data_IF_950677004818
#
_entry.id   IF_950677004818
#
_cell.length_a   1.000
_cell.length_b   1.000
_cell.length_c   1.000
_cell.angle_alpha   90.00
_cell.angle_beta   90.00
_cell.angle_gamma   90.00
#
_symmetry.space_group_name_H-M   'P 1'
#
loop_
_entity.id
_entity.type
_entity.pdbx_description
1 polymer ?
#
# COMPACT_ATOMS: atom_id res chain seq x y z
N UNK A 1 -6.86 4.24 18.98
CA UNK A 1 -7.61 5.52 19.56
C UNK A 1 -8.46 5.64 18.99
N UNK A 2 -10.09 5.50 19.78
CA UNK A 2 -11.17 6.12 18.76
C UNK A 2 -11.32 7.45 19.42
N UNK A 3 -11.78 8.28 18.68
CA UNK A 3 -12.74 9.50 19.28
C UNK A 3 -13.95 9.31 18.46
N UNK A 4 -15.07 9.35 19.50
CA UNK A 4 -16.42 9.90 18.87
C UNK A 4 -16.92 11.25 18.68
N UNK A 5 -16.89 11.46 17.45
CA UNK A 5 -17.29 12.47 17.00
C UNK A 5 -19.14 12.40 17.05
N UNK A 6 -19.67 13.55 17.48
CA UNK A 6 -21.32 13.41 17.22
C UNK A 6 -21.73 12.70 16.02
N UNK A 7 -22.05 11.97 15.96
CA UNK A 7 -23.49 11.10 14.68
C UNK A 7 -23.49 11.82 13.28
N UNK A 8 -22.41 12.17 13.09
CA UNK A 8 -21.91 12.20 11.37
C UNK A 8 -21.15 11.32 10.62
N UNK A 9 -20.16 10.47 11.81
CA UNK A 9 -19.37 9.35 10.72
C UNK A 9 -18.29 8.70 11.84
N UNK A 10 -18.08 7.68 11.35
CA UNK A 10 -17.10 6.97 11.77
C UNK A 10 -15.49 6.94 11.38
N UNK A 11 -14.78 7.22 11.83
CA UNK A 11 -13.24 7.03 11.01
C UNK A 11 -12.42 6.26 11.75
N UNK A 12 -11.24 5.66 10.76
CA UNK A 12 -9.97 5.07 11.48
C UNK A 12 -8.84 5.72 11.02
N UNK A 13 -8.01 5.87 11.95
CA UNK A 13 -6.60 6.65 11.64
C UNK A 13 -6.05 5.27 11.48
N UNK A 14 -5.17 5.76 10.26
CA UNK A 14 -4.16 4.46 10.35
C UNK A 14 -2.81 5.23 10.12
N UNK A 15 -1.83 4.74 10.76
CA UNK A 15 -0.39 5.79 11.04
C UNK A 15 0.53 5.16 9.53
N UNK A 16 0.89 5.80 8.94
CA UNK A 16 1.47 5.74 7.99
C UNK A 16 3.35 5.87 8.60
N UNK A 17 4.00 5.14 8.46
CA UNK A 17 5.31 5.63 8.88
C UNK A 17 6.34 6.71 7.93
N UNK A 18 7.89 6.10 7.69
CA UNK A 18 8.65 6.67 6.99
C UNK A 18 8.75 6.45 5.43
N UNK A 19 8.12 7.86 4.77
CA UNK A 19 8.30 7.86 2.98
C UNK A 19 9.24 7.07 2.69
N UNK A 20 8.76 6.02 1.81
CA UNK A 20 9.45 4.93 0.86
C UNK A 20 10.02 6.03 -0.62
N UNK A 21 8.64 6.34 -0.90
CA UNK A 21 8.72 6.47 -2.90
C UNK A 21 7.67 7.50 -2.71
N UNK A 22 7.76 8.44 -3.61
CA UNK A 22 6.58 9.46 -4.33
C UNK A 22 6.03 8.25 -5.18
N UNK A 23 5.85 9.06 -6.51
CA UNK A 23 5.47 8.69 -7.76
C UNK A 23 6.63 8.50 -8.73
N UNK A 24 6.12 7.44 -9.61
CA UNK A 24 7.64 7.25 -10.71
C UNK A 24 6.69 7.90 -11.84
N UNK A 25 7.85 8.03 -12.63
CA UNK A 25 7.92 9.29 -13.73
C UNK A 25 6.67 8.64 -14.95
N UNK A 26 6.17 6.91 -14.66
CA UNK A 26 5.01 6.82 -15.72
C UNK A 26 3.61 6.57 -15.01
N UNK A 27 3.76 7.16 -13.40
CA UNK A 27 2.85 7.67 -12.67
C UNK A 27 1.21 8.16 -13.31
N UNK A 28 1.86 9.46 -13.86
CA UNK A 28 1.06 10.17 -14.35
C UNK A 28 0.47 9.18 -15.74
N UNK A 29 1.05 9.10 -16.51
CA UNK A 29 0.20 8.31 -17.54
C UNK A 29 -0.05 6.98 -17.31
N UNK A 30 0.28 6.28 -16.42
CA UNK A 30 -0.77 4.87 -15.92
C UNK A 30 -2.43 5.38 -15.32
N UNK A 31 -2.32 6.91 -13.95
CA UNK A 31 -3.07 7.34 -13.56
C UNK A 31 -4.09 7.92 -14.73
N UNK A 32 -3.62 8.12 -15.89
CA UNK A 32 -4.78 8.95 -16.99
C UNK A 32 -5.46 8.03 -17.52
N UNK A 33 -4.72 6.68 -17.68
CA UNK A 33 -5.65 5.05 -18.37
C UNK A 33 -6.19 4.28 -17.47
N UNK A 34 -5.96 4.67 -16.03
CA UNK A 34 -6.84 3.99 -14.81
C UNK A 34 -8.17 4.88 -14.26
N UNK A 35 -8.61 4.47 -13.86
CA UNK A 35 -10.37 4.78 -13.39
C UNK A 35 -10.59 5.21 -11.96
N UNK A 36 -9.65 4.40 -11.32
CA UNK A 36 -9.28 4.30 -9.98
C UNK A 36 -8.08 4.42 -9.02
N UNK A 37 -7.76 4.86 -7.95
CA UNK A 37 -6.86 5.20 -7.33
C UNK A 37 -7.46 3.60 -5.90
N UNK A 38 -6.68 3.19 -5.18
CA UNK A 38 -7.33 2.56 -3.85
C UNK A 38 -5.45 2.57 -3.09
N UNK A 39 -6.11 2.55 -1.75
CA UNK A 39 -5.45 2.65 -0.59
C UNK A 39 -5.04 1.60 -0.58
N UNK A 40 -3.92 0.70 -0.42
CA UNK A 40 -3.23 -0.46 -0.13
C UNK A 40 -2.56 -0.68 1.51
N UNK A 41 -3.35 -1.26 2.54
CA UNK A 41 -2.68 -1.63 3.82
C UNK A 41 -2.50 -2.77 4.11
N UNK A 42 -1.15 -3.38 4.48
CA UNK A 42 -0.41 -4.68 4.25
C UNK A 42 0.09 -4.39 5.93
N UNK A 43 -0.42 -5.82 6.17
CA UNK A 43 -0.30 -6.05 7.50
C UNK A 43 0.35 -7.77 7.30
N UNK A 44 1.90 -7.97 8.21
CA UNK A 44 2.64 -8.97 8.48
C UNK A 44 1.82 -10.00 9.22
N UNK A 45 1.39 -11.46 9.02
CA UNK A 45 1.04 -12.45 9.31
C UNK A 45 1.77 -12.88 10.75
N UNK A 46 2.95 -12.87 10.80
CA UNK A 46 4.03 -13.35 11.73
C UNK A 46 5.27 -11.64 12.36
N UNK A 47 5.99 -11.58 13.29
CA UNK A 47 6.95 -10.36 13.50
C UNK A 47 7.78 -10.99 12.50
N UNK A 48 8.71 -9.57 12.11
CA UNK A 48 9.03 -9.08 10.83
C UNK A 48 10.66 -9.64 11.14
N UNK A 49 10.90 -10.18 12.26
CA UNK A 49 12.37 -10.96 12.84
C UNK A 49 11.78 -12.75 12.54
N UNK A 50 11.05 -13.13 12.43
CA UNK A 50 10.78 -14.54 11.75
C UNK A 50 10.88 -14.67 10.43
N UNK A 51 10.32 -13.47 9.57
CA UNK A 51 10.35 -13.54 7.98
C UNK A 51 11.57 -13.52 7.38
N UNK A 52 11.96 -14.63 6.86
CA UNK A 52 13.00 -14.78 5.73
C UNK A 52 13.36 -13.90 5.10
N UNK A 53 15.17 -13.31 5.39
CA UNK A 53 15.23 -11.76 4.07
C UNK A 53 15.09 -11.82 3.12
N UNK A 54 15.24 -13.55 2.35
CA UNK A 54 14.89 -13.57 1.19
C UNK A 54 13.41 -13.01 0.35
N UNK A 55 12.90 -13.54 1.71
CA UNK A 55 10.87 -13.06 1.42
C UNK A 55 10.67 -11.89 1.28
N UNK A 56 11.46 -10.96 2.34
CA UNK A 56 11.62 -9.37 2.35
C UNK A 56 12.28 -8.70 1.18
N UNK A 57 12.75 -9.61 0.72
CA UNK A 57 13.77 -8.65 -0.46
C UNK A 57 12.88 -9.07 -1.93
N UNK A 58 12.17 -10.06 -2.10
CA UNK A 58 11.22 -10.44 -2.76
C UNK A 58 10.41 -9.87 -2.67
N UNK A 59 9.68 -9.39 -1.74
CA UNK A 59 8.53 -8.24 -1.50
C UNK A 59 9.10 -7.01 -1.92
N UNK A 60 9.98 -6.19 -1.21
CA UNK A 60 10.57 -4.92 -1.84
C UNK A 60 10.96 -4.74 -3.72
N UNK A 61 11.22 -5.83 -4.13
CA UNK A 61 11.62 -6.26 -5.31
C UNK A 61 10.21 -5.83 -6.13
N UNK A 62 9.47 -6.54 -5.77
CA UNK A 62 7.98 -6.63 -6.98
C UNK A 62 7.35 -5.45 -6.20
N UNK A 63 7.54 -4.72 -4.91
CA UNK A 63 6.83 -3.54 -5.12
C UNK A 63 7.80 -2.15 -5.40
N UNK A 64 8.68 -2.29 -5.85
CA UNK A 64 9.84 -1.19 -6.82
C UNK A 64 9.39 -1.49 -8.09
N UNK A 65 9.34 -3.00 -8.37
CA UNK A 65 8.69 -3.33 -10.02
C UNK A 65 7.73 -2.46 -10.26
N UNK A 66 6.56 -2.48 -9.52
CA UNK A 66 4.97 -2.06 -9.47
C UNK A 66 5.08 -0.63 -9.68
N UNK A 67 6.36 0.05 -8.89
CA UNK A 67 6.41 1.50 -8.83
C UNK A 67 7.03 1.77 -10.11
N UNK A 68 8.30 1.50 -10.20
CA UNK A 68 8.85 2.21 -11.91
C UNK A 68 7.95 2.07 -13.03
N UNK A 69 6.49 0.81 -12.72
CA UNK A 69 5.32 0.78 -14.01
C UNK A 69 4.17 1.82 -13.30
N UNK A 70 4.16 2.47 -12.72
CA UNK A 70 3.03 3.61 -11.89
C UNK A 70 2.44 2.37 -11.44
N UNK A 71 2.03 1.66 -11.21
CA UNK A 71 1.29 1.01 -10.69
C UNK A 71 0.84 1.15 -9.43
N UNK A 72 1.82 1.56 -8.42
CA UNK A 72 2.18 2.12 -7.16
C UNK A 72 2.50 2.81 -7.08
N UNK A 73 2.12 3.84 -5.91
CA UNK A 73 2.52 5.54 -5.49
C UNK A 73 2.52 5.75 -3.93
N UNK A 74 3.18 6.78 -3.60
CA UNK A 74 3.66 6.93 -2.17
C UNK A 74 3.18 5.93 -0.90
N UNK A 75 4.25 5.66 -1.12
CA UNK A 75 4.11 4.09 -0.07
C UNK A 75 5.17 4.65 0.99
N UNK A 76 5.10 4.54 2.38
CA UNK A 76 4.68 4.86 3.50
C UNK A 76 5.29 3.39 4.48
N UNK A 77 6.23 2.88 5.11
CA UNK A 77 6.41 2.39 6.04
C UNK A 77 6.66 2.19 7.55
N UNK A 78 6.01 1.54 7.98
CA UNK A 78 5.98 2.06 9.64
C UNK A 78 7.06 0.68 10.22
N UNK A 79 7.53 1.35 11.27
CA UNK A 79 8.72 0.06 11.91
C UNK A 79 8.06 -1.33 12.52
N UNK A 80 9.06 -2.49 12.11
CA UNK A 80 8.10 -3.55 11.96
C UNK A 80 8.26 -3.80 13.61
N UNK A 81 9.17 -3.31 14.30
CA UNK A 81 9.47 -3.19 15.74
C UNK A 81 8.51 -2.47 16.67
N UNK A 82 7.66 -1.59 16.05
CA UNK A 82 6.77 -1.12 16.91
C UNK A 82 5.22 -2.04 16.64
N UNK A 83 5.13 -3.05 18.06
CA UNK A 83 4.04 -3.62 18.18
C UNK A 83 2.77 -3.12 17.71
N UNK A 84 2.48 -1.59 18.47
CA UNK A 84 1.64 -0.72 18.75
C UNK A 84 0.83 -0.15 17.51
N UNK A 85 1.52 -0.52 16.25
CA UNK A 85 1.44 -0.05 14.59
C UNK A 85 0.90 -1.87 14.29
N UNK A 86 -0.10 -2.02 13.08
CA UNK A 86 -0.64 -2.91 12.78
C UNK A 86 -0.32 -3.33 11.34
N UNK A 87 -0.19 -2.01 10.64
CA UNK A 87 0.38 -2.11 9.78
C UNK A 87 1.82 -2.17 9.21
N UNK A 88 2.19 -2.69 8.63
CA UNK A 88 3.61 -2.66 8.27
C UNK A 88 4.36 -1.54 6.82
N UNK A 89 2.98 -1.97 5.74
CA UNK A 89 3.35 -0.62 4.56
C UNK A 89 1.90 -0.38 4.13
N UNK A 90 2.12 0.64 3.58
CA UNK A 90 0.84 1.61 2.68
C UNK A 90 1.18 2.12 1.85
N UNK A 91 0.87 1.91 0.99
CA UNK A 91 1.00 2.68 -0.53
C UNK A 91 -0.20 2.97 -1.71
N UNK A 92 -0.32 3.92 -2.40
CA UNK A 92 -1.42 3.80 -3.36
C UNK A 92 -1.11 3.12 -4.82
N UNK A 93 -2.68 2.49 -5.18
CA UNK A 93 -3.01 1.79 -6.33
C UNK A 93 -3.19 1.89 -7.62
N UNK A 94 -2.72 1.97 -8.79
CA UNK A 94 -3.80 2.48 -9.59
C UNK A 94 -4.12 1.50 -10.50
N UNK A 95 -5.71 1.14 -10.30
CA UNK A 95 -6.02 0.62 -11.34
C UNK A 95 -7.55 0.51 -11.51
N UNK A 96 -7.96 -0.02 -12.90
CA UNK A 96 -9.26 -0.47 -13.32
C UNK A 96 -10.53 -0.62 -12.10
N UNK A 97 -10.16 -1.44 -11.41
CA UNK A 97 -11.03 -2.07 -10.48
C UNK A 97 -10.43 -2.70 -9.07
N UNK A 98 -11.15 -2.89 -8.79
CA UNK A 98 -10.71 -3.60 -7.53
C UNK A 98 -10.24 -5.04 -7.34
N UNK A 99 -11.06 -5.76 -8.74
CA UNK A 99 -10.81 -7.46 -8.70
C UNK A 99 -9.29 -6.91 -9.68
N UNK A 100 -9.04 -5.80 -10.73
CA UNK A 100 -7.92 -6.11 -10.99
C UNK A 100 -6.63 -5.54 -10.03
N UNK A 101 -7.16 -4.71 -9.11
CA UNK A 101 -6.17 -4.23 -8.22
C UNK A 101 -5.44 -5.48 -7.19
N UNK A 102 -6.81 -6.76 -6.79
CA UNK A 102 -6.46 -7.45 -6.10
C UNK A 102 -5.97 -8.83 -6.81
N UNK A 103 -5.71 -8.84 -8.00
CA UNK A 103 -5.39 -9.88 -8.59
C UNK A 103 -3.54 -9.48 -8.84
N UNK A 104 -3.39 -8.39 -9.12
CA UNK A 104 -1.91 -7.59 -8.80
C UNK A 104 -1.27 -8.30 -7.05
N UNK A 105 -2.45 -7.63 -6.20
CA UNK A 105 -1.80 -8.14 -4.76
C UNK A 105 -1.96 -9.38 -4.26
N UNK A 106 -2.48 -10.42 -4.66
CA UNK A 106 -2.30 -11.46 -4.79
C UNK A 106 -1.18 -12.71 -5.30
N UNK A 107 -0.26 -11.73 -6.65
CA UNK A 107 0.21 -12.30 -7.13
C UNK A 107 2.23 -11.81 -6.27
N UNK A 108 1.91 -10.98 -5.02
CA UNK A 108 2.73 -10.24 -4.67
C UNK A 108 3.56 -11.62 -3.63
N UNK A 109 4.80 -11.42 -3.27
CA UNK A 109 5.58 -12.50 -2.82
C UNK A 109 5.04 -12.73 -1.52
N UNK A 110 4.80 -11.54 -0.51
CA UNK A 110 3.89 -11.76 0.73
C UNK A 110 2.71 -12.62 0.92
N UNK A 111 2.24 -12.72 -0.40
CA UNK A 111 0.50 -13.27 -0.10
C UNK A 111 0.71 -14.86 -0.79
N UNK A 112 1.64 -14.91 -1.65
CA UNK A 112 1.67 -16.07 -2.16
C UNK A 112 2.82 -16.95 -0.80
N UNK A 113 3.45 -16.41 0.18
CA UNK A 113 3.78 -17.18 0.82
C UNK A 113 3.43 -17.12 2.44
N UNK A 114 2.22 -16.92 2.69
CA UNK A 114 1.38 -16.42 3.44
C UNK A 114 1.99 -15.84 4.96
N UNK A 115 3.01 -14.82 4.26
CA UNK A 115 3.76 -13.73 5.02
C UNK A 115 2.66 -12.82 5.42
N UNK A 116 1.92 -12.05 4.29
CA UNK A 116 1.33 -11.00 4.70
C UNK A 116 -0.26 -10.71 4.15
N UNK A 117 -0.93 -9.86 4.63
CA UNK A 117 -2.34 -10.26 4.43
C UNK A 117 -2.53 -8.65 4.14
N UNK A 118 -3.29 -7.93 2.95
CA UNK A 118 -3.41 -6.75 2.54
C UNK A 118 -5.19 -6.39 2.84
N UNK A 119 -5.32 -5.40 3.06
CA UNK A 119 -6.82 -4.62 2.82
C UNK A 119 -6.40 -3.11 2.12
N UNK A 120 -7.54 -3.03 1.02
CA UNK A 120 -7.79 -2.48 -0.22
C UNK A 120 -9.15 -1.42 -0.01
N UNK A 121 -8.75 -0.39 -0.49
CA UNK A 121 -10.38 0.38 -0.73
C UNK A 121 -10.06 1.25 -1.54
N UNK A 122 -10.83 1.66 -2.11
CA UNK A 122 -11.06 2.84 -3.50
C UNK A 122 -11.26 4.13 -2.80
N UNK A 123 -10.03 4.94 -3.28
CA UNK A 123 -10.06 6.32 -2.94
C UNK A 123 -10.06 7.69 -3.67
N UNK A 124 -10.77 6.84 -4.48
CA UNK A 124 -11.49 7.73 -6.08
C UNK A 124 -10.00 8.10 -6.88
N UNK A 125 -9.97 9.33 -7.47
CA UNK A 125 -8.66 9.73 -8.55
C UNK A 125 -7.78 10.62 -7.93
N UNK A 126 -6.45 10.40 -8.28
CA UNK A 126 -5.96 11.13 -8.44
C UNK A 126 -6.15 12.96 -8.64
N UNK A 127 -6.58 13.99 -7.48
CA UNK A 127 -6.27 15.11 -7.97
C UNK A 127 -5.05 15.79 -8.22
N UNK A 128 -4.15 16.36 -7.56
CA UNK A 128 -3.07 17.36 -7.33
C UNK A 128 -1.63 16.88 -6.75
N UNK A 129 -0.86 16.67 -6.91
CA UNK A 129 0.79 16.38 -6.32
C UNK A 129 1.43 17.73 -6.37
N UNK A 130 2.97 17.35 -6.09
CA UNK A 130 3.30 18.56 -6.01
C UNK A 130 3.69 19.10 -7.53
N UNK A 131 3.68 19.99 -8.15
CA UNK A 131 4.45 20.55 -9.35
C UNK A 131 5.36 20.93 -9.07
N UNK A 132 6.63 20.32 -9.75
CA UNK A 132 8.18 20.89 -9.37
C UNK A 132 8.39 22.28 -10.37
#
# INVERSE_FOLDING_TARGET
>A
MIFRTKNIGTFELIPVGNFLFGQSEKAGDVRLKKENVYVVVWDLLKPYDEVDSQEIQKQFDADFKLYEEGVLENAYKNSPYDESIKNFTVYFMNANSEAEAKKVLDEMPFVKSDIGSYKIRNVGHFMRGKVN
#
